data_IF_706017021149
#
_entry.id   IF_706017021149
#
_cell.length_a   1.000
_cell.length_b   1.000
_cell.length_c   1.000
_cell.angle_alpha   90.00
_cell.angle_beta   90.00
_cell.angle_gamma   90.00
#
_symmetry.space_group_name_H-M   'P 1'
#
loop_
_entity.id
_entity.type
_entity.pdbx_description
1 polymer ?
#
# COMPACT_ATOMS: atom_id res chain seq x y z
N UNK A 1 10.52 6.72 35.32
CA UNK A 1 10.83 5.71 34.55
C UNK A 1 12.08 5.02 35.26
N UNK A 2 11.28 3.43 34.84
CA UNK A 2 12.41 2.89 35.37
C UNK A 2 13.62 1.74 34.71
N UNK A 3 14.68 1.27 35.02
CA UNK A 3 15.04 0.54 33.75
C UNK A 3 14.67 -0.97 34.36
N UNK A 4 13.96 -1.60 32.73
CA UNK A 4 13.35 -2.74 33.00
C UNK A 4 14.52 -3.75 32.41
N UNK A 5 14.91 -4.91 33.05
CA UNK A 5 15.74 -5.93 32.61
C UNK A 5 16.00 -6.63 31.07
N UNK A 6 17.12 -6.85 30.54
CA UNK A 6 17.09 -7.99 29.03
C UNK A 6 16.13 -8.64 28.94
N UNK A 7 15.41 -9.15 30.01
CA UNK A 7 15.11 -10.73 30.40
C UNK A 7 13.52 -10.49 29.92
N UNK A 8 13.35 -9.21 30.70
CA UNK A 8 11.31 -8.55 30.16
C UNK A 8 11.13 -8.63 29.03
N UNK A 9 10.08 -9.72 28.46
CA UNK A 9 9.32 -9.13 27.84
C UNK A 9 8.19 -8.29 27.51
N UNK A 10 8.50 -7.56 26.80
CA UNK A 10 7.56 -6.32 26.54
C UNK A 10 6.34 -7.11 26.27
N UNK A 11 5.57 -7.21 26.86
CA UNK A 11 3.72 -7.79 26.94
C UNK A 11 3.42 -6.80 26.57
N UNK A 12 2.97 -7.07 25.37
CA UNK A 12 1.78 -5.60 24.62
C UNK A 12 0.96 -5.38 25.40
N UNK A 13 0.17 -4.23 26.15
CA UNK A 13 -0.37 -3.92 26.74
C UNK A 13 -1.87 -3.54 25.73
N UNK A 14 -3.38 -3.75 25.76
CA UNK A 14 -4.35 -3.49 25.22
C UNK A 14 -4.25 -1.86 25.77
N UNK A 15 -4.32 -0.95 24.64
CA UNK A 15 -4.08 0.81 24.72
C UNK A 15 -5.29 1.02 25.43
N UNK A 16 -5.24 1.68 26.37
CA UNK A 16 -6.19 1.76 27.45
C UNK A 16 -7.18 3.27 26.88
N UNK A 17 -7.78 3.31 27.91
CA UNK A 17 -8.67 4.87 27.40
C UNK A 17 -7.89 5.85 28.03
N UNK A 18 -7.98 6.89 27.02
CA UNK A 18 -7.42 7.98 27.60
C UNK A 18 -6.93 8.76 26.60
N UNK A 19 -6.15 9.52 26.75
CA UNK A 19 -5.59 10.84 25.30
C UNK A 19 -4.50 10.54 25.47
N UNK A 20 -4.47 10.31 23.90
CA UNK A 20 -3.43 9.85 23.19
C UNK A 20 -2.83 10.61 22.40
N UNK A 21 -1.29 11.39 22.38
CA UNK A 21 -0.81 11.99 21.75
C UNK A 21 -0.04 11.51 20.32
N UNK A 22 -0.49 11.67 19.19
CA UNK A 22 0.31 11.15 17.68
C UNK A 22 0.81 12.21 17.43
N UNK A 23 2.36 11.90 17.19
CA UNK A 23 3.61 12.52 16.61
C UNK A 23 3.88 11.84 15.63
N UNK A 24 3.62 12.66 14.24
CA UNK A 24 4.00 12.21 13.54
C UNK A 24 5.43 13.64 12.61
N UNK A 25 6.70 13.13 12.71
CA UNK A 25 7.79 13.61 11.54
C UNK A 25 8.17 12.97 10.81
N UNK A 26 9.13 14.05 10.36
CA UNK A 26 9.87 13.78 8.95
C UNK A 26 11.24 13.76 9.37
N UNK A 27 12.41 12.89 8.79
CA UNK A 27 13.68 13.05 9.33
C UNK A 27 14.19 12.77 7.99
N UNK A 28 15.43 13.34 7.88
CA UNK A 28 16.45 14.05 6.92
C UNK A 28 17.72 13.24 7.37
N UNK A 29 18.67 12.51 6.63
CA UNK A 29 19.91 11.84 7.36
C UNK A 29 21.13 12.93 7.86
N UNK A 30 20.80 14.03 6.86
CA UNK A 30 21.66 15.31 6.65
C UNK A 30 21.46 16.23 7.68
N UNK A 31 20.03 16.32 7.99
CA UNK A 31 19.81 17.34 9.21
C UNK A 31 18.83 17.50 10.12
N UNK A 32 18.72 15.93 10.44
CA UNK A 32 17.75 15.62 11.63
C UNK A 32 16.03 16.06 11.00
N UNK A 33 15.16 16.50 11.99
CA UNK A 33 14.30 16.83 11.69
C UNK A 33 14.09 17.78 10.52
N UNK A 34 13.07 17.67 9.79
CA UNK A 34 12.55 18.51 8.86
C UNK A 34 12.20 19.98 9.52
N UNK A 35 13.18 21.17 8.86
CA UNK A 35 12.62 22.26 9.50
C UNK A 35 13.52 23.47 8.88
N UNK A 36 13.24 24.95 8.72
CA UNK A 36 13.37 25.93 8.29
C UNK A 36 13.30 27.20 8.83
N UNK A 37 14.10 27.86 8.95
CA UNK A 37 13.79 28.88 10.05
C UNK A 37 12.96 28.95 11.22
N UNK A 38 11.94 29.33 11.49
CA UNK A 38 10.91 29.02 12.20
C UNK A 38 9.60 28.24 11.98
N UNK A 39 9.89 27.28 10.86
CA UNK A 39 9.25 26.22 10.41
C UNK A 39 9.75 25.07 10.42
N UNK A 40 8.88 24.02 11.55
CA UNK A 40 9.32 22.62 11.57
C UNK A 40 8.07 21.11 10.90
N UNK A 41 8.52 20.67 10.48
CA UNK A 41 7.21 19.82 10.80
C UNK A 41 6.01 19.24 11.81
N UNK A 42 7.22 19.35 12.88
CA UNK A 42 6.85 18.73 13.96
C UNK A 42 5.87 19.53 14.73
N UNK A 43 5.55 20.80 14.01
CA UNK A 43 4.60 21.98 14.24
C UNK A 43 3.48 21.96 13.91
N UNK A 44 2.95 20.36 13.14
CA UNK A 44 1.53 20.36 12.72
C UNK A 44 1.29 18.86 13.51
N UNK A 45 2.48 18.20 14.46
CA UNK A 45 2.36 17.41 15.39
C UNK A 45 1.55 17.92 16.77
N UNK A 46 1.28 19.19 16.73
CA UNK A 46 0.89 19.75 17.96
C UNK A 46 -0.10 19.51 17.94
N UNK A 47 -1.33 19.06 17.30
CA UNK A 47 -2.51 19.28 17.53
C UNK A 47 -3.87 18.39 16.90
N UNK A 48 -3.37 17.16 17.50
CA UNK A 48 -4.06 16.41 17.13
C UNK A 48 -4.06 14.90 18.87
N UNK A 49 -4.51 15.60 19.64
CA UNK A 49 -5.04 15.38 20.82
C UNK A 49 -6.31 14.87 20.42
N UNK A 50 -6.38 13.54 20.09
CA UNK A 50 -7.33 12.50 20.10
C UNK A 50 -7.89 12.48 21.18
N UNK A 51 -8.86 11.90 21.69
CA UNK A 51 -9.38 11.31 23.21
C UNK A 51 -9.45 10.19 22.22
N UNK A 52 -8.66 8.96 22.58
CA UNK A 52 -9.17 7.55 22.35
C UNK A 52 -10.51 7.58 22.85
N UNK A 53 -11.12 7.58 22.34
CA UNK A 53 -12.68 6.73 23.07
C UNK A 53 -12.64 5.19 23.09
N UNK A 54 -12.91 3.81 23.66
CA UNK A 54 -12.51 2.86 23.44
C UNK A 54 -14.33 2.33 23.03
N UNK A 55 -14.14 2.08 21.85
CA UNK A 55 -15.64 1.42 21.04
C UNK A 55 -15.27 1.36 19.42
N UNK A 56 -16.53 0.80 18.58
CA UNK A 56 -16.15 0.57 17.45
C UNK A 56 -16.79 1.95 17.09
N UNK A 57 -16.36 2.60 15.98
CA UNK A 57 -16.16 3.69 15.16
C UNK A 57 -16.07 5.04 16.34
N UNK A 58 -14.69 4.74 16.81
CA UNK A 58 -14.72 6.41 17.95
C UNK A 58 -13.46 6.78 16.93
N UNK A 59 -13.54 8.27 16.16
CA UNK A 59 -12.96 8.52 15.62
C UNK A 59 -11.79 9.41 16.51
N UNK A 60 -10.87 9.38 16.28
CA UNK A 60 -9.35 9.87 16.39
C UNK A 60 -8.25 9.53 15.78
N UNK A 61 -8.68 8.64 14.61
CA UNK A 61 -7.43 8.08 14.04
C UNK A 61 -6.59 8.84 13.04
N UNK A 62 -5.25 8.99 13.04
CA UNK A 62 -4.07 9.86 12.00
C UNK A 62 -4.82 9.31 11.09
N UNK A 63 -5.65 10.15 9.97
CA UNK A 63 -6.09 9.61 8.64
C UNK A 63 -5.28 9.89 7.10
N UNK A 64 -5.56 9.63 6.59
CA UNK A 64 -4.83 9.60 4.89
C UNK A 64 -4.76 10.97 4.45
N UNK A 65 -6.04 11.57 5.01
CA UNK A 65 -6.00 13.64 4.84
C UNK A 65 -4.89 13.56 5.62
N UNK A 66 -4.85 13.89 6.67
CA UNK A 66 -4.01 14.34 7.78
C UNK A 66 -2.70 13.86 7.22
N UNK A 67 -2.29 12.76 6.85
CA UNK A 67 -0.69 12.51 6.08
C UNK A 67 -0.58 13.67 4.85
N UNK A 68 -1.80 13.45 4.00
CA UNK A 68 -1.34 14.91 3.02
C UNK A 68 -0.66 15.62 3.06
N UNK A 69 -1.89 16.52 3.91
CA UNK A 69 -1.72 17.77 5.04
C UNK A 69 0.43 17.81 5.37
N UNK A 70 0.76 16.66 6.39
CA UNK A 70 1.55 16.63 6.90
C UNK A 70 2.79 16.54 5.60
N UNK A 71 2.17 15.83 4.67
CA UNK A 71 3.60 15.63 3.72
C UNK A 71 3.69 16.87 2.55
N UNK A 72 2.07 17.50 2.42
CA UNK A 72 2.31 18.84 1.87
C UNK A 72 3.37 19.86 2.34
N UNK A 73 3.02 20.00 3.98
CA UNK A 73 3.34 20.87 4.71
C UNK A 73 5.31 20.51 4.48
N UNK A 74 5.77 19.50 4.27
CA UNK A 74 6.87 19.02 4.41
C UNK A 74 7.87 19.25 3.40
N UNK A 75 7.40 19.18 2.06
CA UNK A 75 7.36 19.44 1.09
C UNK A 75 8.16 21.11 0.96
N UNK A 76 6.83 21.66 1.44
CA UNK A 76 7.19 23.17 1.49
C UNK A 76 8.13 23.88 2.12
N UNK A 77 8.39 23.13 3.55
CA UNK A 77 9.82 23.20 3.93
C UNK A 77 10.89 22.97 3.40
N UNK A 78 10.62 21.55 3.16
CA UNK A 78 12.17 20.99 1.94
C UNK A 78 12.47 21.80 0.96
N UNK A 79 11.26 22.24 -0.03
CA UNK A 79 11.90 23.20 -1.22
C UNK A 79 12.25 24.69 -0.58
N UNK A 80 11.78 25.49 0.40
CA UNK A 80 12.31 26.69 0.93
C UNK A 80 13.72 26.21 1.50
N UNK A 81 14.18 25.01 2.29
CA UNK A 81 15.22 24.78 2.43
C UNK A 81 16.45 24.42 1.51
N UNK A 82 16.10 24.19 0.62
CA UNK A 82 16.80 23.89 -0.91
C UNK A 82 16.73 24.86 -1.41
N UNK A 83 16.14 26.11 -1.64
CA UNK A 83 15.81 26.76 -3.05
C UNK A 83 15.39 25.98 -4.02
N UNK A 84 14.26 24.96 -4.11
CA UNK A 84 14.38 24.07 -5.06
C UNK A 84 15.43 23.23 -5.88
N UNK A 85 16.30 23.31 -5.82
CA UNK A 85 17.70 23.15 -6.42
C UNK A 85 18.06 21.32 -5.85
N UNK A 86 16.94 20.81 -4.92
CA UNK A 86 17.10 19.89 -4.48
C UNK A 86 15.83 18.61 -4.28
N UNK A 87 16.63 17.25 -5.06
CA UNK A 87 14.89 16.21 -5.14
C UNK A 87 15.05 15.20 -3.83
N UNK A 88 13.79 15.61 -3.27
CA UNK A 88 13.60 14.86 -2.17
C UNK A 88 12.84 13.37 -2.39
N UNK A 89 13.30 12.35 -1.46
CA UNK A 89 13.01 11.09 -1.47
C UNK A 89 12.01 10.67 -0.06
N UNK A 90 11.08 10.89 -0.48
CA UNK A 90 10.15 10.02 1.17
C UNK A 90 10.03 8.73 0.85
N UNK A 91 9.84 8.83 2.15
CA UNK A 91 9.45 7.17 2.49
C UNK A 91 8.70 7.01 3.56
N UNK A 92 7.77 6.13 2.92
CA UNK A 92 7.00 6.02 4.30
C UNK A 92 6.67 4.26 4.74
N UNK A 93 6.37 3.68 5.38
CA UNK A 93 6.11 2.53 6.14
C UNK A 93 4.40 2.22 5.37
N UNK A 94 4.53 0.82 5.36
CA UNK A 94 3.15 0.07 4.40
C UNK A 94 1.28 0.29 5.27
N UNK A 95 1.71 0.99 6.49
CA UNK A 95 0.88 1.66 7.21
C UNK A 95 -0.57 1.82 6.24
N UNK A 96 -1.89 1.24 6.34
CA UNK A 96 -3.19 1.20 5.93
C UNK A 96 -3.74 2.87 5.55
N UNK A 97 -3.19 4.07 6.25
CA UNK A 97 -3.23 5.07 6.13
C UNK A 97 -2.33 5.38 4.76
N UNK A 98 -1.26 5.13 4.43
CA UNK A 98 -0.46 5.54 3.65
C UNK A 98 -1.03 4.97 2.25
N UNK A 99 -1.58 3.62 2.16
CA UNK A 99 -1.63 3.42 1.04
C UNK A 99 -3.51 3.77 0.47
N UNK A 100 -3.74 4.51 0.97
CA UNK A 100 -5.28 4.90 0.56
C UNK A 100 -4.92 5.61 -0.80
N UNK A 101 -5.50 5.02 -1.58
CA UNK A 101 -5.49 5.59 -3.37
C UNK A 101 -6.65 6.84 -3.29
N UNK A 102 -6.29 7.54 -4.14
CA UNK A 102 -7.70 8.81 -4.51
C UNK A 102 -9.20 7.76 -4.50
N UNK A 103 -9.72 8.52 -4.07
CA UNK A 103 -11.29 8.23 -4.17
C UNK A 103 -12.09 7.83 -5.88
N UNK A 104 -11.18 8.82 -6.71
CA UNK A 104 -11.27 8.38 -8.13
C UNK A 104 -9.74 7.62 -8.72
N UNK A 105 -9.38 6.99 -7.62
CA UNK A 105 -8.34 6.59 -8.70
C UNK A 105 -8.59 5.01 -9.48
N UNK A 106 -7.62 4.53 -10.32
CA UNK A 106 -7.98 3.79 -11.30
C UNK A 106 -7.43 2.15 -10.49
N UNK A 107 -8.64 1.41 -10.68
CA UNK A 107 -9.36 -0.02 -9.58
C UNK A 107 -9.64 -0.65 -10.95
N UNK A 108 -8.94 -2.01 -11.03
CA UNK A 108 -9.13 -2.76 -11.88
C UNK A 108 -10.36 -3.25 -10.91
N UNK A 109 -10.06 -3.79 -9.86
CA UNK A 109 -10.93 -4.53 -9.03
C UNK A 109 -12.45 -4.17 -8.70
N UNK A 110 -13.06 -5.07 -9.29
CA UNK A 110 -14.72 -4.93 -9.01
C UNK A 110 -15.64 -4.08 -10.45
N UNK A 111 -14.55 -4.31 -11.56
CA UNK A 111 -15.11 -3.72 -12.79
C UNK A 111 -15.57 -4.83 -13.19
N UNK A 112 -17.55 -4.18 -13.69
CA UNK A 112 -18.04 -5.15 -14.37
C UNK A 112 -17.97 -5.12 -15.68
N UNK A 113 -17.98 -6.57 -16.01
CA UNK A 113 -18.00 -7.32 -17.28
C UNK A 113 -18.74 -5.94 -18.54
N UNK A 114 -19.81 -5.73 -17.74
CA UNK A 114 -20.84 -5.36 -18.96
C UNK A 114 -21.03 -3.70 -18.94
N UNK A 115 -21.69 -2.98 -19.49
CA UNK A 115 -21.62 -1.90 -19.44
C UNK A 115 -22.79 -1.51 -17.86
N UNK A 116 -22.47 -0.37 -17.28
CA UNK A 116 -23.20 -0.25 -16.10
C UNK A 116 -23.63 1.02 -15.70
N UNK A 117 -24.87 1.70 -15.59
CA UNK A 117 -25.30 3.23 -15.08
C UNK A 117 -24.47 3.76 -14.09
N UNK A 118 -24.62 2.96 -12.81
CA UNK A 118 -24.68 3.55 -12.13
C UNK A 118 -23.47 3.23 -11.02
N UNK A 119 -22.45 2.53 -12.20
CA UNK A 119 -21.07 1.78 -11.65
C UNK A 119 -19.90 2.48 -11.13
N UNK A 120 -19.25 2.89 -9.82
CA UNK A 120 -18.40 3.53 -9.36
C UNK A 120 -17.65 2.28 -8.83
N UNK A 121 -16.18 2.37 -8.61
CA UNK A 121 -15.82 1.77 -7.49
C UNK A 121 -15.87 1.72 -6.04
N UNK A 122 -16.27 2.94 -5.21
CA UNK A 122 -16.54 3.36 -4.12
C UNK A 122 -18.36 3.49 -4.82
N UNK A 123 -19.01 2.91 -4.23
CA UNK A 123 -20.62 3.12 -3.96
C UNK A 123 -20.70 4.64 -4.02
N UNK A 124 -21.32 5.48 -4.32
CA UNK A 124 -21.06 6.74 -4.41
C UNK A 124 -20.32 7.73 -4.92
N UNK A 125 -19.10 6.89 -4.90
CA UNK A 125 -17.52 7.49 -5.26
C UNK A 125 -17.76 8.54 -6.47
N UNK A 126 -16.85 9.24 -7.01
CA UNK A 126 -16.56 9.63 -8.27
C UNK A 126 -16.41 8.51 -9.17
N UNK A 127 -16.23 8.88 -10.43
CA UNK A 127 -15.58 8.08 -11.52
C UNK A 127 -14.21 8.27 -11.52
N UNK A 128 -13.96 6.86 -12.35
CA UNK A 128 -12.31 6.68 -11.88
C UNK A 128 -11.73 7.45 -13.04
N UNK A 129 -10.89 8.17 -12.51
CA UNK A 129 -10.05 8.92 -14.08
C UNK A 129 -9.96 8.20 -15.24
N UNK A 130 -9.47 8.94 -16.18
CA UNK A 130 -8.85 8.37 -17.29
C UNK A 130 -7.48 7.76 -17.32
N UNK A 131 -7.23 6.84 -17.96
CA UNK A 131 -5.86 5.81 -18.02
C UNK A 131 -5.21 6.46 -18.91
N UNK A 132 -3.70 6.18 -19.13
CA UNK A 132 -3.27 6.32 -20.28
C UNK A 132 -2.99 4.75 -20.65
N UNK A 133 -2.95 4.38 -21.65
CA UNK A 133 -2.76 2.94 -22.75
C UNK A 133 -1.89 3.09 -23.72
N UNK A 134 -0.51 2.61 -23.94
CA UNK A 134 0.00 2.99 -25.36
C UNK A 134 -0.08 4.23 -25.60
N UNK A 135 0.02 5.38 -24.96
CA UNK A 135 0.49 6.75 -24.91
C UNK A 135 -0.71 7.13 -25.40
N UNK A 136 -2.13 6.83 -25.44
CA UNK A 136 -3.47 7.07 -25.79
C UNK A 136 -4.28 7.14 -24.54
N UNK A 137 -5.06 8.55 -24.55
CA UNK A 137 -5.78 8.20 -23.14
C UNK A 137 -6.82 6.81 -23.45
N UNK A 138 -7.47 5.96 -22.17
CA UNK A 138 -8.28 5.46 -21.82
C UNK A 138 -9.72 6.18 -21.01
N UNK A 139 -10.37 5.87 -22.06
CA UNK A 139 -11.65 6.70 -20.98
C UNK A 139 -12.35 5.49 -20.51
N UNK A 140 -12.92 5.33 -19.41
CA UNK A 140 -13.76 3.86 -18.50
C UNK A 140 -15.29 4.49 -18.52
N UNK A 141 -15.60 5.65 -18.98
CA UNK A 141 -17.15 5.87 -19.05
C UNK A 141 -17.14 6.50 -20.05
N UNK A 142 -19.00 6.00 -20.62
CA UNK A 142 -19.25 7.12 -21.82
C UNK A 142 -19.37 8.48 -21.57
N UNK A 143 -19.39 9.37 -22.67
CA UNK A 143 -19.21 10.65 -22.73
C UNK A 143 -21.03 10.33 -22.14
N UNK A 144 -21.14 12.33 -21.75
CA UNK A 144 -22.54 12.33 -21.20
C UNK A 144 -23.57 12.65 -22.35
N UNK A 145 -22.97 13.02 -23.77
CA UNK A 145 -23.51 12.97 -24.81
C UNK A 145 -23.75 11.34 -25.75
N UNK A 146 -23.84 10.60 -24.94
CA UNK A 146 -23.32 9.23 -25.79
C UNK A 146 -25.23 8.74 -26.32
N UNK A 147 -25.16 8.39 -27.29
CA UNK A 147 -27.12 8.23 -27.80
C UNK A 147 -27.88 7.27 -26.74
N UNK A 148 -26.94 6.44 -26.49
CA UNK A 148 -27.65 5.29 -25.45
C UNK A 148 -27.54 5.00 -23.91
N UNK A 149 -26.35 5.65 -23.91
CA UNK A 149 -25.53 5.13 -22.80
C UNK A 149 -24.64 6.20 -22.07
N UNK A 150 -25.36 7.45 -21.39
CA UNK A 150 -24.49 8.74 -21.30
C UNK A 150 -24.13 8.96 -19.92
N UNK A 151 -22.63 8.38 -20.00
CA UNK A 151 -21.95 8.59 -18.35
C UNK A 151 -22.10 7.06 -17.73
N UNK A 152 -22.67 6.14 -18.57
CA UNK A 152 -22.24 4.60 -18.13
C UNK A 152 -20.90 4.37 -18.11
N UNK A 153 -20.77 3.27 -17.13
CA UNK A 153 -19.73 2.50 -16.76
C UNK A 153 -19.40 1.80 -18.34
N UNK A 154 -18.35 1.84 -19.33
CA UNK A 154 -18.33 0.79 -20.54
C UNK A 154 -18.45 -0.43 -20.36
N UNK A 155 -17.61 -1.27 -19.23
CA UNK A 155 -17.56 -2.37 -18.89
C UNK A 155 -16.05 -3.32 -19.77
N UNK A 156 -15.38 -4.00 -18.51
CA UNK A 156 -14.36 -4.23 -19.00
C UNK A 156 -14.07 -4.94 -20.60
N UNK A 157 -15.40 -5.72 -21.10
CA UNK A 157 -15.52 -5.84 -22.28
C UNK A 157 -15.45 -5.25 -23.71
N UNK A 158 -16.58 -4.31 -23.43
CA UNK A 158 -16.09 -2.92 -24.14
C UNK A 158 -14.65 -2.32 -24.13
N UNK A 159 -14.20 -1.81 -23.08
CA UNK A 159 -13.09 -1.41 -22.89
C UNK A 159 -11.66 -2.16 -24.05
N UNK A 160 -11.97 -3.77 -23.90
CA UNK A 160 -10.72 -4.57 -24.32
C UNK A 160 -11.07 -4.93 -25.55
N UNK A 161 -12.02 -4.76 -26.63
CA UNK A 161 -12.73 -4.67 -27.74
C UNK A 161 -12.22 -3.25 -28.56
N UNK A 162 -12.22 -2.21 -27.53
CA UNK A 162 -11.38 -0.94 -28.19
C UNK A 162 -10.44 -1.24 -28.43
N UNK A 163 -9.17 -2.08 -27.82
CA UNK A 163 -8.10 -2.17 -28.17
C UNK A 163 -7.72 -3.94 -28.97
N UNK A 164 -8.75 -3.98 -29.13
CA UNK A 164 -8.65 -5.81 -30.20
C UNK A 164 -8.24 -6.38 -29.55
N UNK A 165 -8.36 -6.44 -27.79
CA UNK A 165 -7.83 -7.32 -26.70
C UNK A 165 -8.48 -8.25 -26.35
N UNK A 166 -10.21 -8.31 -27.08
CA UNK A 166 -11.09 -9.00 -26.74
C UNK A 166 -10.95 -10.49 -27.35
N UNK A 167 -10.81 -12.01 -26.88
CA UNK A 167 -10.54 -13.09 -27.69
C UNK A 167 -11.79 -13.55 -27.85
N UNK A 168 -11.77 -14.16 -29.27
CA UNK A 168 -12.99 -14.60 -30.17
C UNK A 168 -13.85 -15.35 -29.19
N UNK A 169 -13.08 -16.44 -28.26
CA UNK A 169 -13.64 -17.30 -27.60
C UNK A 169 -14.60 -16.57 -25.92
N UNK A 170 -14.39 -15.10 -26.05
CA UNK A 170 -14.78 -14.11 -24.92
C UNK A 170 -13.81 -15.03 -23.33
N UNK A 171 -14.13 -13.56 -22.31
CA UNK A 171 -13.63 -13.67 -21.72
C UNK A 171 -14.79 -13.42 -20.26
N UNK A 172 -14.19 -14.75 -19.12
CA UNK A 172 -15.00 -14.04 -17.79
C UNK A 172 -14.62 -12.69 -17.42
N UNK A 173 -15.76 -12.29 -16.13
CA UNK A 173 -15.49 -10.99 -15.52
C UNK A 173 -14.57 -11.37 -14.77
N UNK A 174 -14.21 -12.83 -13.88
CA UNK A 174 -13.32 -13.13 -12.95
C UNK A 174 -13.22 -14.66 -12.83
N UNK A 175 -12.17 -15.29 -12.28
CA UNK A 175 -12.15 -16.51 -12.59
C UNK A 175 -12.53 -16.86 -10.77
N UNK A 176 -13.48 -18.29 -10.78
CA UNK A 176 -14.36 -18.19 -9.96
C UNK A 176 -13.47 -18.19 -8.36
N UNK A 177 -13.81 -17.74 -7.61
CA UNK A 177 -13.15 -17.77 -6.55
C UNK A 177 -11.61 -16.41 -6.64
N UNK A 178 -11.05 -15.96 -7.51
CA UNK A 178 -10.14 -15.41 -8.34
C UNK A 178 -8.88 -16.38 -8.37
N UNK A 179 -9.45 -17.97 -8.38
CA UNK A 179 -8.20 -18.73 -8.90
C UNK A 179 -8.43 -18.69 -10.13
N UNK A 180 -7.02 -17.97 -11.12
CA UNK A 180 -7.00 -18.13 -12.34
C UNK A 180 -5.99 -19.77 -12.29
N UNK A 181 -6.44 -20.28 -13.28
CA UNK A 181 -5.64 -22.25 -13.03
C UNK A 181 -4.33 -21.87 -14.37
N UNK A 182 -3.97 -21.00 -14.66
CA UNK A 182 -2.65 -20.64 -15.29
C UNK A 182 -1.49 -19.73 -15.18
N UNK A 183 -2.39 -18.67 -13.74
CA UNK A 183 -1.31 -18.03 -13.23
C UNK A 183 -1.60 -18.20 -11.84
N UNK A 184 -1.28 -19.33 -11.13
CA UNK A 184 -0.72 -19.44 -9.67
C UNK A 184 0.69 -18.34 -9.76
N UNK A 185 -0.08 -17.15 -8.49
CA UNK A 185 0.78 -16.13 -8.09
C UNK A 185 1.26 -14.40 -9.29
N UNK A 186 0.79 -13.71 -8.60
CA UNK A 186 1.43 -12.62 -8.21
C UNK A 186 1.17 -11.46 -7.19
N UNK A 187 -0.07 -11.47 -6.65
CA UNK A 187 -0.61 -10.40 -5.98
C UNK A 187 -0.58 -10.57 -4.63
N UNK A 188 0.11 -11.61 -4.29
CA UNK A 188 0.74 -11.47 -2.65
C UNK A 188 2.07 -11.82 -2.66
N UNK A 189 2.88 -11.46 -4.02
CA UNK A 189 4.46 -11.84 -4.27
C UNK A 189 5.19 -11.09 -3.56
N UNK A 190 4.97 -9.50 -3.91
CA UNK A 190 6.25 -8.69 -3.89
C UNK A 190 6.91 -8.75 -2.26
N UNK A 191 6.13 -8.76 -1.38
CA UNK A 191 6.59 -9.16 0.34
C UNK A 191 7.29 -10.31 0.52
N UNK A 192 6.15 -11.46 -0.11
CA UNK A 192 6.57 -12.67 0.15
C UNK A 192 7.97 -13.06 -0.50
N UNK A 193 8.27 -12.42 -2.01
CA UNK A 193 9.39 -13.06 -2.39
C UNK A 193 10.63 -12.51 -1.62
N UNK A 194 10.71 -11.32 -1.43
CA UNK A 194 12.02 -11.09 -0.33
C UNK A 194 12.54 -11.99 0.48
N UNK A 195 11.88 -12.62 1.33
CA UNK A 195 11.77 -13.63 2.08
C UNK A 195 12.84 -14.90 1.18
N UNK A 196 12.08 -14.89 -0.26
CA UNK A 196 12.77 -15.98 -1.03
C UNK A 196 14.30 -15.59 -1.24
N UNK A 197 14.34 -14.24 -1.89
CA UNK A 197 15.10 -14.06 -2.25
C UNK A 197 16.31 -14.00 -1.77
N UNK A 198 16.33 -13.23 -0.43
CA UNK A 198 17.62 -13.76 0.64
C UNK A 198 18.09 -15.19 1.00
N UNK A 199 16.63 -16.32 0.79
CA UNK A 199 17.43 -17.71 1.26
C UNK A 199 17.94 -18.38 -0.11
N UNK A 200 18.02 -17.51 -1.43
CA UNK A 200 18.04 -17.94 -2.81
C UNK A 200 19.34 -17.75 -2.97
N UNK A 201 19.90 -16.11 -2.67
CA UNK A 201 21.01 -15.87 -2.45
C UNK A 201 22.07 -16.37 -1.61
N UNK A 202 21.26 -16.85 -0.61
CA UNK A 202 22.25 -17.61 0.04
C UNK A 202 22.50 -19.08 0.10
N UNK A 203 21.91 -19.37 -0.95
CA UNK A 203 22.47 -20.53 -1.66
C UNK A 203 21.34 -21.61 -1.14
N UNK A 204 20.39 -21.18 -0.50
CA UNK A 204 19.36 -22.50 -0.66
C UNK A 204 18.22 -22.78 -1.77
N UNK A 205 18.02 -24.73 -2.12
CA UNK A 205 17.19 -24.51 -3.27
C UNK A 205 16.44 -25.18 -3.04
N UNK A 206 15.18 -24.43 -3.70
CA UNK A 206 13.33 -25.10 -3.79
C UNK A 206 13.25 -25.53 -2.19
N UNK A 207 13.06 -27.11 -2.11
CA UNK A 207 12.36 -27.08 -0.33
C UNK A 207 13.06 -26.64 0.10
N UNK A 208 14.07 -26.31 0.48
CA UNK A 208 14.73 -25.67 1.66
C UNK A 208 14.55 -23.94 1.96
N UNK A 209 14.60 -23.79 0.97
CA UNK A 209 14.42 -22.27 1.12
C UNK A 209 12.46 -22.37 1.60
N UNK A 210 12.00 -22.91 0.86
CA UNK A 210 10.50 -23.16 1.36
C UNK A 210 10.10 -23.58 3.05
N UNK A 211 10.82 -24.22 3.29
CA UNK A 211 10.95 -24.82 4.52
C UNK A 211 11.36 -23.78 5.58
N UNK A 212 12.52 -23.18 5.21
CA UNK A 212 12.99 -21.92 6.24
C UNK A 212 12.33 -20.64 6.37
N UNK A 213 10.96 -20.31 5.31
CA UNK A 213 10.62 -19.52 4.85
C UNK A 213 9.37 -19.81 5.84
N UNK A 214 8.78 -20.97 6.09
CA UNK A 214 8.25 -21.54 6.82
C UNK A 214 8.03 -21.53 8.72
N UNK A 215 9.79 -21.68 8.57
CA UNK A 215 9.96 -21.59 9.95
C UNK A 215 10.42 -20.18 10.54
N UNK A 216 10.82 -19.61 9.70
CA UNK A 216 11.06 -18.11 9.83
C UNK A 216 10.36 -17.07 9.18
N UNK A 217 9.31 -17.20 9.30
CA UNK A 217 8.06 -15.88 9.17
C UNK A 217 8.57 -14.47 9.03
N UNK A 218 8.83 -14.52 10.06
CA UNK A 218 9.47 -13.07 10.34
C UNK A 218 10.27 -12.41 9.97
N UNK A 219 11.16 -12.86 9.40
CA UNK A 219 12.58 -12.83 8.56
C UNK A 219 12.48 -12.58 7.81
N UNK A 220 12.92 -11.23 7.31
CA UNK A 220 13.12 -10.54 5.55
C UNK A 220 14.82 -11.04 4.89
N UNK A 221 15.03 -10.95 6.13
CA UNK A 221 16.65 -11.64 5.56
C UNK A 221 16.79 -12.42 6.71
N UNK A 222 17.81 -13.83 5.97
CA UNK A 222 18.16 -14.85 7.17
C UNK A 222 19.22 -14.69 7.42
N UNK A 223 19.73 -14.70 8.67
CA UNK A 223 21.33 -14.28 9.03
C UNK A 223 21.95 -15.66 9.01
N UNK A 224 23.11 -15.68 8.67
CA UNK A 224 24.38 -17.00 8.05
C UNK A 224 23.64 -18.31 9.40
N UNK A 225 23.42 -18.07 11.24
CA UNK A 225 23.93 -18.95 11.77
C UNK A 225 21.88 -19.55 11.40
N UNK A 226 21.32 -19.14 11.25
CA UNK A 226 20.32 -19.75 10.78
C UNK A 226 19.55 -20.80 9.40
N UNK A 227 20.46 -20.03 8.65
CA UNK A 227 20.70 -21.07 7.44
C UNK A 227 21.95 -22.22 7.35
N UNK A 228 22.72 -22.20 8.51
CA UNK A 228 23.26 -23.24 8.63
C UNK A 228 22.43 -24.29 9.40
N UNK A 229 21.45 -23.59 10.18
CA UNK A 229 20.01 -24.81 11.01
C UNK A 229 19.46 -25.17 9.56
N UNK A 230 18.85 -24.59 8.48
CA UNK A 230 17.89 -25.15 8.07
C UNK A 230 18.88 -26.14 6.82
N UNK A 231 20.05 -25.71 6.49
CA UNK A 231 21.11 -26.97 6.13
C UNK A 231 21.20 -27.76 6.80
N UNK A 232 21.38 -27.91 8.15
CA UNK A 232 21.48 -29.58 8.94
C UNK A 232 20.32 -29.96 9.03
N UNK A 233 19.50 -29.23 9.61
CA UNK A 233 17.75 -30.17 9.52
C UNK A 233 16.92 -30.65 8.30
N UNK A 234 17.46 -30.26 7.51
CA UNK A 234 17.20 -31.06 5.71
C UNK A 234 18.60 -31.56 5.15
N UNK A 235 19.49 -32.14 6.18
CA UNK A 235 20.17 -33.27 5.90
C UNK A 235 20.15 -34.61 5.92
N UNK A 236 19.26 -34.70 7.40
CA UNK A 236 18.38 -35.83 8.04
C UNK A 236 17.26 -36.59 7.73
N UNK A 237 16.92 -35.78 6.12
CA UNK A 237 15.67 -36.57 5.35
C UNK A 237 16.71 -36.70 4.09
#
# INVERSE_FOLDING_TARGET
MGWSHSSEKATPQCKGEGPSLMISDMLTSEWGQLQHGDKCVSQFAALHEIMLTAGKNQDGYFSALDLLKHVEHSINIFEDKTNGFTTGLFMFDNAPSHQKQAPDALSAWKMPKRPHQNWTHHKDGPHMWNSTFNSQSQEFYYCDDHPTMPGWFKGMETIFREWNLWPATGLNAQCEGFKCFYFHWPFLYANQSAHFISAYVQGLTGGKAAWANHQYHGHHTLPPSMILKVKEALRKD
#
